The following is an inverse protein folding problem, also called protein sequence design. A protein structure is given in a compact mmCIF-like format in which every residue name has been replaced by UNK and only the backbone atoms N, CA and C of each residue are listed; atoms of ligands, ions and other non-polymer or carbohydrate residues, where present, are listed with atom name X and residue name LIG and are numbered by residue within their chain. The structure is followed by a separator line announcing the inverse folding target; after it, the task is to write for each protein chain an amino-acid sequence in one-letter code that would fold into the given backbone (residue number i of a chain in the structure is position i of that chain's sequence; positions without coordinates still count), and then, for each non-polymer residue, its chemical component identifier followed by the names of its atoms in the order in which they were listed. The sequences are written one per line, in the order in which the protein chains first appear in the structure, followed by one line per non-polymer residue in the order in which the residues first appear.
data_IF_571340897891
#
_entry.id   IF_571340897891
#
_cell.length_a   1.000
_cell.length_b   1.000
_cell.length_c   1.000
_cell.angle_alpha   90.00
_cell.angle_beta   90.00
_cell.angle_gamma   90.00
#
_symmetry.space_group_name_H-M   'P 1'
#
loop_
_entity.id
_entity.type
_entity.pdbx_description
1 polymer ?
#
# COMPACT_ATOMS: atom_id res chain seq x y z
N UNK A 1 4.56 11.22 31.01
CA UNK A 1 3.97 10.59 30.73
C UNK A 1 4.61 8.99 30.47
N UNK A 2 5.59 8.53 29.59
CA UNK A 2 6.66 7.35 29.95
C UNK A 2 6.72 6.99 30.95
N UNK A 3 7.64 8.19 31.76
CA UNK A 3 8.67 7.97 33.13
C UNK A 3 7.74 7.62 34.76
N UNK A 4 6.37 7.98 34.52
CA UNK A 4 4.85 7.33 35.23
C UNK A 4 4.65 5.90 34.72
N UNK A 5 4.67 5.22 34.08
CA UNK A 5 3.87 4.03 33.29
C UNK A 5 5.20 3.11 33.68
N UNK A 6 6.65 3.78 33.54
CA UNK A 6 7.66 2.72 34.46
C UNK A 6 7.88 2.17 35.20
N UNK A 7 7.52 3.30 36.46
CA UNK A 7 7.38 2.87 37.83
C UNK A 7 6.22 2.43 38.27
N UNK A 8 4.87 2.29 37.82
CA UNK A 8 3.62 1.90 37.81
C UNK A 8 3.90 0.03 37.49
N UNK A 9 4.64 -0.16 35.97
CA UNK A 9 4.95 -1.59 35.44
C UNK A 9 5.86 -2.18 37.00
N UNK A 10 6.85 -1.51 37.42
CA UNK A 10 7.84 -2.16 38.36
C UNK A 10 7.17 -2.38 39.49
N UNK A 11 5.88 -1.88 39.73
CA UNK A 11 5.47 -2.23 41.07
C UNK A 11 4.63 -3.96 41.09
N UNK A 12 4.05 -3.91 39.36
CA UNK A 12 3.15 -4.87 39.17
C UNK A 12 3.51 -6.31 39.43
N UNK A 13 2.64 -6.99 39.71
CA UNK A 13 2.83 -8.81 39.72
C UNK A 13 3.51 -9.03 38.96
N UNK A 14 4.77 -10.22 38.46
CA UNK A 14 5.00 -10.96 37.36
C UNK A 14 4.24 -11.08 36.37
N UNK A 15 3.28 -11.73 36.28
CA UNK A 15 2.06 -12.40 35.81
C UNK A 15 1.08 -11.35 35.01
N UNK A 16 1.00 -9.69 35.67
CA UNK A 16 0.29 -8.88 34.93
C UNK A 16 1.91 -7.88 34.42
N UNK A 17 2.67 -8.16 35.25
CA UNK A 17 4.51 -7.25 34.02
C UNK A 17 4.10 -8.07 32.95
N UNK A 18 4.10 -9.37 32.27
CA UNK A 18 4.64 -9.65 31.26
C UNK A 18 2.81 -9.99 30.34
N UNK A 19 2.11 -9.88 30.99
CA UNK A 19 0.94 -9.24 30.23
C UNK A 19 1.02 -8.05 29.65
N UNK A 20 1.20 -6.92 30.41
CA UNK A 20 1.59 -5.91 29.72
C UNK A 20 2.40 -5.75 29.25
N UNK A 21 3.70 -6.28 29.50
CA UNK A 21 4.60 -6.60 28.19
C UNK A 21 4.32 -6.82 26.82
N UNK A 22 3.15 -8.31 27.23
CA UNK A 22 2.96 -9.03 25.47
C UNK A 22 2.03 -7.89 25.19
N UNK A 23 1.21 -7.13 25.87
CA UNK A 23 0.31 -6.11 24.96
C UNK A 23 0.75 -4.83 24.46
N UNK A 24 1.78 -3.75 24.80
CA UNK A 24 2.98 -3.02 24.47
C UNK A 24 3.78 -3.75 23.80
N UNK A 25 4.15 -5.18 23.87
CA UNK A 25 4.68 -5.64 22.26
C UNK A 25 3.59 -5.82 21.30
N UNK A 26 2.51 -6.37 21.50
CA UNK A 26 0.94 -6.66 20.74
C UNK A 26 0.37 -4.66 20.30
N UNK A 27 0.68 -3.84 20.76
CA UNK A 27 0.34 -2.96 20.01
C UNK A 27 1.30 -2.98 18.83
N UNK A 28 0.62 -3.15 17.56
CA UNK A 28 1.09 -3.24 16.51
C UNK A 28 1.46 -1.84 16.05
N UNK A 29 2.93 -1.82 15.50
CA UNK A 29 3.31 -0.67 14.75
C UNK A 29 2.25 -0.16 13.97
N UNK A 30 1.56 0.82 13.73
CA UNK A 30 0.83 1.18 13.45
C UNK A 30 1.09 1.78 12.74
N UNK A 31 1.84 0.96 11.12
CA UNK A 31 1.99 1.23 9.82
C UNK A 31 1.25 1.60 8.79
N UNK A 32 1.50 3.05 7.85
CA UNK A 32 0.48 3.28 7.17
C UNK A 32 0.38 2.61 5.79
N UNK A 33 -0.61 1.77 5.37
CA UNK A 33 -0.74 0.58 4.81
C UNK A 33 -1.31 1.22 2.87
N UNK A 34 -0.05 1.09 2.39
CA UNK A 34 -0.84 1.75 0.75
C UNK A 34 -1.08 0.20 0.11
N UNK A 35 -2.08 0.11 -0.69
CA UNK A 35 -2.44 -1.04 -1.56
C UNK A 35 -2.22 -0.47 -3.27
N UNK A 36 -1.88 -1.38 -4.12
CA UNK A 36 -2.80 -1.44 -5.62
C UNK A 36 -3.56 -2.70 -6.23
N UNK A 37 -4.55 -2.50 -6.26
CA UNK A 37 -5.30 -4.18 -6.55
C UNK A 37 -6.03 -4.03 -8.30
N UNK A 38 -5.99 -4.69 -9.11
CA UNK A 38 -6.89 -5.02 -10.12
C UNK A 38 -8.07 -5.85 -9.80
N UNK A 39 -9.16 -5.21 -9.92
CA UNK A 39 -10.47 -5.65 -9.56
C UNK A 39 -11.02 -6.87 -11.12
N UNK A 40 -10.16 -6.97 -11.69
CA UNK A 40 -10.57 -7.49 -12.97
C UNK A 40 -11.98 -7.34 -13.37
N UNK A 41 -12.50 -6.28 -14.36
CA UNK A 41 -13.31 -6.06 -15.01
C UNK A 41 -14.49 -5.59 -13.39
N UNK A 42 -13.97 -5.00 -13.07
CA UNK A 42 -15.26 -4.50 -11.99
C UNK A 42 -16.36 -3.49 -12.55
N UNK A 43 -17.83 -3.98 -12.37
CA UNK A 43 -18.62 -3.68 -13.28
C UNK A 43 -19.95 -3.87 -12.01
N UNK A 44 -20.70 -3.82 -12.26
CA UNK A 44 -22.34 -4.15 -12.24
C UNK A 44 -22.73 -5.73 -11.38
N UNK A 45 -22.33 -6.25 -12.50
CA UNK A 45 -22.33 -8.42 -12.59
C UNK A 45 -21.40 -8.66 -10.88
N UNK A 46 -20.26 -8.12 -10.52
CA UNK A 46 -19.48 -8.29 -9.67
C UNK A 46 -19.61 -7.78 -8.35
N UNK A 47 -20.50 -6.26 -8.31
CA UNK A 47 -20.47 -5.18 -7.33
C UNK A 47 -22.30 -6.37 -6.53
N UNK A 48 -22.73 -6.76 -7.61
CA UNK A 48 -24.31 -7.66 -7.26
C UNK A 48 -23.87 -8.93 -6.83
N UNK A 49 -22.89 -9.49 -6.50
CA UNK A 49 -22.21 -10.59 -6.71
C UNK A 49 -21.83 -10.48 -4.86
N UNK A 50 -22.83 -10.72 -4.01
CA UNK A 50 -22.99 -10.92 -2.78
C UNK A 50 -21.01 -11.22 -1.93
N UNK A 51 -21.04 -12.56 -2.22
CA UNK A 51 -20.08 -13.26 -1.55
C UNK A 51 -18.69 -12.62 -2.22
N UNK A 52 -18.60 -11.93 -3.58
CA UNK A 52 -17.27 -11.38 -4.05
C UNK A 52 -17.10 -9.95 -3.82
N UNK A 53 -18.37 -9.29 -3.65
CA UNK A 53 -18.37 -7.84 -2.90
C UNK A 53 -18.15 -8.00 -1.36
N UNK A 54 -17.44 -9.04 -0.62
CA UNK A 54 -17.61 -9.29 0.32
C UNK A 54 -16.33 -9.66 0.86
N UNK A 55 -15.57 -10.28 -0.26
CA UNK A 55 -14.09 -10.30 -0.26
C UNK A 55 -13.78 -9.10 -0.79
N UNK A 56 -14.11 -8.18 -1.92
CA UNK A 56 -13.21 -7.52 -2.17
C UNK A 56 -13.83 -6.36 -0.85
N UNK A 57 -14.33 -6.28 -0.39
CA UNK A 57 -14.70 -5.17 1.00
C UNK A 57 -13.66 -5.47 2.01
N UNK A 58 -13.76 -7.04 2.40
CA UNK A 58 -12.58 -7.39 3.55
C UNK A 58 -10.93 -7.10 3.03
N UNK A 59 -10.66 -7.30 1.72
CA UNK A 59 -9.28 -6.53 1.03
C UNK A 59 -8.60 -5.46 1.53
N UNK A 60 -10.27 -4.71 0.78
CA UNK A 60 -9.84 -3.18 0.99
C UNK A 60 -9.79 -2.61 2.27
N UNK A 61 -10.55 -3.18 3.08
CA UNK A 61 -10.05 -2.94 4.79
C UNK A 61 -8.83 -3.32 5.47
N UNK A 62 -7.66 -3.82 4.82
CA UNK A 62 -6.53 -4.08 5.09
C UNK A 62 -6.16 -2.53 4.73
N UNK A 63 -6.35 -1.62 4.24
CA UNK A 63 -5.62 -0.25 3.75
C UNK A 63 -6.04 0.51 4.00
N UNK A 64 -5.04 1.92 4.32
CA UNK A 64 -5.33 2.79 4.63
C UNK A 64 -5.94 3.76 3.58
N UNK A 65 -5.15 3.53 2.30
CA UNK A 65 -5.44 4.03 1.25
C UNK A 65 -5.40 3.44 0.25
N UNK A 66 -5.87 2.83 -0.87
CA UNK A 66 -5.85 1.88 -2.09
C UNK A 66 -6.14 1.92 -3.63
N UNK A 67 -4.96 2.15 -4.64
CA UNK A 67 -5.47 2.21 -5.53
C UNK A 67 -5.94 1.30 -6.62
N UNK A 68 -7.51 1.16 -7.25
CA UNK A 68 -8.46 0.37 -7.68
C UNK A 68 -7.92 0.51 -9.07
N UNK A 69 -8.45 -0.62 -10.23
CA UNK A 69 -8.38 -0.57 -11.26
C UNK A 69 -9.30 -2.01 -11.64
N UNK A 70 -9.18 -1.38 -13.33
CA UNK A 70 -10.69 -1.92 -14.19
C UNK A 70 -11.75 -2.04 -13.58
N UNK A 71 -12.49 -0.61 -12.85
CA UNK A 71 -13.66 -0.30 -13.32
C UNK A 71 -14.40 0.11 -14.38
N UNK A 72 -15.08 -0.96 -14.40
CA UNK A 72 -15.88 -1.16 -16.00
C UNK A 72 -17.65 -1.16 -15.81
N UNK A 73 -17.66 0.52 -15.19
CA UNK A 73 -19.11 0.70 -15.32
C UNK A 73 -19.51 1.96 -15.85
N UNK A 74 -20.24 2.47 -17.12
CA UNK A 74 -20.43 3.56 -17.18
C UNK A 74 -21.09 4.64 -16.22
N UNK A 75 -22.39 3.59 -15.76
CA UNK A 75 -23.56 4.34 -14.79
C UNK A 75 -22.84 5.13 -13.60
N UNK A 76 -21.41 4.69 -12.45
CA UNK A 76 -21.18 4.72 -11.96
C UNK A 76 -21.77 3.97 -10.24
N UNK A 77 -22.55 3.38 -10.95
CA UNK A 77 -23.39 2.50 -9.65
C UNK A 77 -22.60 1.72 -9.07
N UNK A 78 -21.57 0.96 -9.58
CA UNK A 78 -20.88 -0.56 -9.11
C UNK A 78 -20.14 0.37 -8.22
N UNK A 79 -19.38 1.51 -8.67
CA UNK A 79 -18.73 2.43 -6.94
C UNK A 79 -19.07 2.75 -6.00
N UNK A 80 -20.82 2.85 -6.49
CA UNK A 80 -21.90 3.22 -5.19
C UNK A 80 -21.86 2.36 -3.81
N UNK A 81 -22.06 1.17 -5.00
CA UNK A 81 -22.48 -0.26 -4.27
C UNK A 81 -21.32 -0.73 -3.52
N UNK A 82 -19.70 -0.83 -3.51
CA UNK A 82 -19.01 -0.96 -2.76
C UNK A 82 -18.65 0.08 -2.07
N UNK A 83 -18.50 1.62 -2.59
CA UNK A 83 -18.75 2.16 -1.09
C UNK A 83 -19.55 2.14 -0.22
N UNK A 84 -21.09 2.00 -0.30
CA UNK A 84 -21.87 1.41 0.55
C UNK A 84 -21.21 0.44 1.31
N UNK A 85 -21.31 -0.66 0.76
CA UNK A 85 -20.74 -2.36 1.35
C UNK A 85 -19.44 -1.43 2.32
N UNK A 86 -18.44 -1.20 2.29
CA UNK A 86 -17.23 -0.68 2.78
C UNK A 86 -17.42 0.09 3.89
N UNK A 87 -18.14 1.13 3.79
CA UNK A 87 -18.80 1.82 5.11
C UNK A 87 -19.46 1.28 5.48
N UNK A 88 -20.30 0.54 4.99
CA UNK A 88 -21.31 -0.35 6.39
C UNK A 88 -20.53 -1.40 7.14
N UNK A 89 -19.45 -1.68 6.83
CA UNK A 89 -18.91 -2.58 7.44
C UNK A 89 -17.43 -1.81 8.21
N UNK A 90 -17.76 -0.53 8.10
CA UNK A 90 -16.69 0.23 8.45
C UNK A 90 -16.73 1.29 9.36
N UNK A 91 -17.82 1.09 10.20
CA UNK A 91 -18.84 2.22 11.46
C UNK A 91 -17.69 3.11 11.92
N UNK A 92 -16.51 2.40 12.49
CA UNK A 92 -15.39 3.33 13.30
C UNK A 92 -14.87 4.16 12.42
N UNK A 93 -14.57 3.56 11.28
CA UNK A 93 -13.62 4.62 9.98
C UNK A 93 -13.58 4.48 8.54
N UNK A 94 -14.73 5.27 8.18
CA UNK A 94 -14.86 5.38 7.00
C UNK A 94 -13.79 5.56 6.29
N UNK A 95 -14.11 5.35 4.92
CA UNK A 95 -13.45 5.16 3.54
C UNK A 95 -14.21 6.60 2.41
N UNK A 96 -13.21 7.34 2.32
CA UNK A 96 -13.63 8.41 1.23
C UNK A 96 -12.87 7.46 -0.20
N UNK A 97 -13.36 8.29 -1.62
CA UNK A 97 -12.58 7.65 -2.63
C UNK A 97 -12.68 8.86 -3.76
N UNK A 98 -11.69 8.95 -4.41
CA UNK A 98 -11.44 9.83 -5.54
C UNK A 98 -11.58 8.90 -6.61
N UNK A 99 -11.98 9.23 -7.83
CA UNK A 99 -12.43 9.15 -8.87
C UNK A 99 -12.08 9.50 -10.11
N UNK A 100 -11.48 8.62 -11.19
CA UNK A 100 -10.61 9.38 -12.79
C UNK A 100 -11.69 9.60 -13.47
N UNK A 101 -12.21 10.39 -14.58
CA UNK A 101 -12.63 10.30 -15.90
C UNK A 101 -12.26 8.69 -15.97
N UNK A 102 -13.65 8.24 -17.12
CA UNK A 102 -13.11 7.10 -18.16
C UNK A 102 -12.23 7.22 -18.68
N UNK A 103 -11.14 6.26 -19.05
CA UNK A 103 -10.32 6.55 -19.06
C UNK A 103 -9.99 4.92 -20.45
N UNK A 104 -9.00 4.83 -21.65
CA UNK A 104 -9.04 4.05 -22.58
C UNK A 104 -9.56 4.83 -23.87
N UNK A 105 -8.67 3.79 -25.49
CA UNK A 105 -8.91 4.56 -26.36
C UNK A 105 -10.61 3.87 -27.43
N UNK A 106 -10.79 2.69 -26.65
CA UNK A 106 -12.25 2.14 -27.17
C UNK A 106 -13.36 2.76 -26.50
N UNK A 107 -14.16 1.80 -26.56
CA UNK A 107 -15.76 2.16 -26.39
C UNK A 107 -15.71 1.85 -24.67
N UNK A 108 -14.70 0.57 -24.71
CA UNK A 108 -14.62 -0.11 -23.50
C UNK A 108 -14.00 0.44 -22.42
N UNK A 109 -13.99 1.26 -21.77
CA UNK A 109 -13.44 2.18 -20.88
C UNK A 109 -13.20 2.00 -19.68
N UNK A 110 -11.98 2.12 -18.37
CA UNK A 110 -12.13 1.76 -17.55
C UNK A 110 -11.89 3.19 -16.37
N UNK A 111 -12.24 3.24 -15.47
CA UNK A 111 -11.93 4.09 -14.53
C UNK A 111 -10.73 3.40 -13.22
N UNK A 112 -10.15 4.44 -12.24
CA UNK A 112 -9.48 4.50 -11.05
C UNK A 112 -9.92 5.20 -10.45
N UNK A 113 -9.85 4.48 -8.90
CA UNK A 113 -10.34 4.73 -7.94
C UNK A 113 -9.18 4.44 -6.63
N UNK A 114 -8.64 5.76 -5.98
CA UNK A 114 -8.35 5.86 -4.62
C UNK A 114 -9.13 5.71 -3.65
N UNK A 115 -9.33 4.91 -2.87
CA UNK A 115 -10.04 4.72 -2.33
C UNK A 115 -9.17 5.14 -0.57
N UNK A 116 -9.69 5.80 0.42
CA UNK A 116 -8.97 6.22 1.45
C UNK A 116 -9.07 6.32 2.85
N UNK A 117 -9.12 5.78 4.12
CA UNK A 117 -9.55 6.30 5.14
C UNK A 117 -9.83 7.18 5.69
N UNK A 118 -10.85 7.87 6.17
CA UNK A 118 -11.01 9.16 6.49
C UNK A 118 -9.88 9.45 7.69
N UNK A 119 -10.17 8.83 8.35
CA UNK A 119 -8.76 8.78 9.87
C UNK A 119 -7.88 8.10 9.76
N UNK A 120 -7.32 7.93 8.82
CA UNK A 120 -5.77 7.48 8.40
C UNK A 120 -5.34 8.93 8.93
N UNK A 121 -5.08 10.24 8.86
CA UNK A 121 -4.21 11.11 8.65
C UNK A 121 -3.93 12.18 7.38
N UNK A 122 -4.09 11.24 6.31
CA UNK A 122 -4.23 12.17 4.93
C UNK A 122 -4.99 12.69 4.73
N UNK A 123 -4.69 14.08 3.85
CA UNK A 123 -5.49 14.78 3.06
C UNK A 123 -5.23 14.67 1.55
N UNK A 124 -5.84 14.87 0.38
CA UNK A 124 -6.06 14.75 -0.97
C UNK A 124 -6.10 16.40 -0.68
N UNK A 125 -4.63 17.10 -1.35
CA UNK A 125 -4.43 18.45 -1.49
C UNK A 125 -5.05 18.23 -3.36
N UNK A 126 -4.55 17.43 -3.63
CA UNK A 126 -4.83 17.76 -5.88
C UNK A 126 -4.87 16.39 -6.03
N UNK A 127 -5.50 16.02 -7.38
CA UNK A 127 -5.17 15.43 -8.52
C UNK A 127 -6.01 15.54 -9.45
N UNK A 128 -4.94 15.08 -10.39
CA UNK A 128 -5.37 15.07 -12.13
C UNK A 128 -5.15 14.03 -12.97
N UNK A 129 -5.70 13.70 -14.13
CA UNK A 129 -5.34 12.55 -15.22
C UNK A 129 -4.41 13.14 -15.81
N UNK A 130 -3.24 12.57 -15.83
CA UNK A 130 -2.02 13.13 -17.02
C UNK A 130 -2.24 13.24 -18.28
N UNK A 131 -2.04 14.60 -18.97
CA UNK A 131 -2.35 14.79 -20.22
C UNK A 131 -1.27 14.46 -21.21
N UNK A 132 -1.89 13.62 -22.30
CA UNK A 132 -0.82 12.68 -22.97
C UNK A 132 -0.91 12.83 -24.32
N UNK A 133 -0.45 13.70 -24.44
CA UNK A 133 -0.02 14.76 -26.21
C UNK A 133 0.28 13.82 -27.11
N UNK A 134 1.10 12.71 -26.76
CA UNK A 134 1.58 11.82 -27.87
C UNK A 134 0.92 10.02 -27.94
N UNK A 135 0.06 10.33 -26.96
CA UNK A 135 -1.37 9.44 -27.26
C UNK A 135 -0.42 8.03 -26.97
N UNK A 136 0.40 7.86 -26.25
CA UNK A 136 1.15 7.01 -25.71
C UNK A 136 0.74 5.56 -24.90
N UNK A 137 -0.41 6.39 -23.78
CA UNK A 137 -1.23 5.49 -22.94
C UNK A 137 -2.08 4.90 -23.40
N UNK A 138 -3.18 3.95 -23.28
CA UNK A 138 -4.10 3.70 -23.83
C UNK A 138 -4.95 4.00 -22.48
N UNK A 139 -4.38 3.83 -21.04
CA UNK A 139 -5.37 4.76 -20.18
C UNK A 139 -4.31 5.58 -19.21
N UNK A 140 -4.37 6.51 -19.23
CA UNK A 140 -3.75 7.88 -18.63
C UNK A 140 -3.60 7.94 -17.03
N UNK A 141 -2.19 8.26 -16.94
CA UNK A 141 -1.69 7.71 -15.45
C UNK A 141 -2.93 8.58 -14.57
N UNK A 142 -3.29 8.38 -13.38
CA UNK A 142 -4.32 9.36 -12.56
C UNK A 142 -3.30 9.50 -10.87
N UNK A 143 -2.80 10.58 -11.20
CA UNK A 143 -1.80 11.59 -10.21
C UNK A 143 -2.60 11.95 -8.85
N UNK A 144 -2.09 11.55 -7.86
CA UNK A 144 -2.88 12.06 -6.53
C UNK A 144 -1.60 12.62 -6.12
N UNK A 145 -2.32 14.08 -5.33
CA UNK A 145 -0.73 14.77 -4.05
C UNK A 145 -1.91 14.61 -2.96
N UNK A 146 -0.70 14.17 -1.80
CA UNK A 146 -1.25 13.13 -0.61
C UNK A 146 -0.58 14.28 0.23
N UNK A 147 -1.02 14.78 1.19
CA UNK A 147 -0.52 15.30 2.38
C UNK A 147 -0.97 14.26 3.81
N UNK A 148 -0.28 14.10 4.75
CA UNK A 148 -0.14 13.04 5.80
C UNK A 148 0.29 13.54 7.14
N UNK A 149 -0.51 13.31 8.26
CA UNK A 149 -0.15 13.99 9.52
C UNK A 149 0.27 12.84 10.66
N UNK A 150 0.28 11.67 9.75
CA UNK A 150 0.84 9.99 10.54
C UNK A 150 2.07 9.94 10.30
N UNK A 151 2.64 9.52 8.90
CA UNK A 151 3.63 9.10 8.22
C UNK A 151 4.75 10.00 8.39
N UNK A 152 5.96 9.69 8.77
CA UNK A 152 7.53 10.66 8.57
C UNK A 152 7.77 11.66 7.53
N UNK A 153 7.04 11.00 6.66
CA UNK A 153 6.79 11.44 5.22
C UNK A 153 5.31 12.17 5.41
N UNK A 154 5.52 13.57 4.99
CA UNK A 154 4.20 14.60 5.16
C UNK A 154 3.84 14.82 4.08
N UNK A 155 4.30 14.98 3.02
CA UNK A 155 3.72 15.26 1.65
C UNK A 155 4.72 14.20 0.08
N UNK A 156 3.40 13.40 -0.53
CA UNK A 156 3.99 12.15 -1.62
C UNK A 156 2.73 12.42 -2.53
N UNK A 157 3.41 11.78 -3.76
CA UNK A 157 2.48 11.57 -4.92
C UNK A 157 2.31 10.02 -4.90
N UNK A 158 1.11 9.65 -5.23
CA UNK A 158 0.64 8.30 -5.70
C UNK A 158 0.34 8.84 -7.39
N UNK A 159 0.99 7.40 -8.31
CA UNK A 159 1.08 7.92 -9.45
C UNK A 159 0.34 6.53 -10.03
N UNK A 160 -0.89 6.32 -10.06
CA UNK A 160 -1.93 5.59 -10.77
C UNK A 160 -1.77 4.69 -12.21
N UNK A 161 -1.59 3.53 -11.95
CA UNK A 161 -1.29 3.28 -14.09
C UNK A 161 -2.11 1.86 -13.55
N UNK A 162 -2.86 1.68 -15.10
CA UNK A 162 -2.91 -0.31 -15.14
C UNK A 162 -2.71 -0.05 -16.87
N UNK A 163 -1.50 -0.36 -17.00
CA UNK A 163 -0.74 -0.67 -18.00
C UNK A 163 -1.12 -1.37 -19.36
N UNK A 164 -1.49 -0.83 -20.76
CA UNK A 164 -2.08 -1.85 -22.03
C UNK A 164 -0.75 -3.07 -22.22
N UNK A 165 -1.00 -4.03 -22.11
CA UNK A 165 -0.24 -5.50 -21.96
C UNK A 165 0.74 -5.73 -23.21
N UNK A 166 -0.26 -5.43 -25.26
CA UNK A 166 0.81 -4.77 -26.16
C UNK A 166 1.65 -3.52 -25.82
N UNK A 167 1.67 -2.85 -25.46
CA UNK A 167 2.18 -1.52 -24.87
C UNK A 167 2.90 -1.79 -23.98
N UNK A 168 3.58 -2.67 -23.10
CA UNK A 168 4.32 -2.51 -21.64
C UNK A 168 5.47 -1.89 -21.63
N UNK A 169 6.28 -2.76 -22.45
CA UNK A 169 7.83 -1.95 -22.63
C UNK A 169 7.51 -0.42 -22.68
N UNK A 170 6.49 0.19 -23.83
CA UNK A 170 6.22 1.28 -24.58
C UNK A 170 5.69 2.30 -23.11
N UNK A 171 4.59 2.14 -22.20
CA UNK A 171 3.91 2.84 -21.14
C UNK A 171 4.47 2.74 -20.11
N UNK A 172 5.78 1.94 -19.59
CA UNK A 172 6.47 1.91 -18.46
C UNK A 172 7.37 2.82 -18.87
N UNK A 173 8.29 3.42 -20.05
CA UNK A 173 9.24 3.79 -20.25
C UNK A 173 8.66 5.48 -20.09
N UNK A 174 7.46 6.07 -21.04
CA UNK A 174 7.18 6.72 -20.98
C UNK A 174 6.89 7.29 -19.10
N UNK A 175 6.29 6.43 -18.35
CA UNK A 175 6.75 6.90 -16.86
C UNK A 175 7.65 8.19 -16.58
N UNK A 176 9.04 7.65 -16.97
CA UNK A 176 9.95 9.19 -17.20
C UNK A 176 8.90 10.46 -16.87
N UNK A 177 8.65 10.50 -18.23
CA UNK A 177 7.94 12.18 -18.87
C UNK A 177 7.16 12.27 -17.87
N UNK A 178 6.25 11.31 -17.21
CA UNK A 178 5.06 11.49 -16.35
C UNK A 178 5.68 11.97 -14.92
N UNK A 179 6.94 11.48 -14.38
CA UNK A 179 7.89 12.16 -13.40
C UNK A 179 8.20 13.38 -13.71
N UNK A 180 8.40 14.07 -14.95
CA UNK A 180 9.13 14.91 -15.12
C UNK A 180 7.73 16.07 -14.83
N UNK A 181 6.03 15.47 -15.59
CA UNK A 181 5.22 16.39 -15.23
C UNK A 181 4.59 16.38 -13.78
N UNK A 182 5.12 15.64 -13.17
CA UNK A 182 4.63 15.35 -12.17
C UNK A 182 5.16 16.17 -10.67
N UNK A 183 7.24 16.19 -11.34
CA UNK A 183 7.78 17.17 -10.06
C UNK A 183 7.46 18.72 -10.93
N UNK A 184 7.18 18.77 -12.34
CA UNK A 184 6.53 20.54 -12.59
C UNK A 184 5.40 21.06 -11.74
N UNK A 185 4.45 19.98 -11.55
CA UNK A 185 2.97 20.90 -11.37
C UNK A 185 2.93 20.32 -9.73
N UNK A 186 3.85 19.24 -9.57
CA UNK A 186 3.27 19.33 -8.36
C UNK A 186 4.52 19.29 -6.97
N UNK A 187 5.39 20.05 -7.27
CA UNK A 187 6.69 20.29 -6.90
C UNK A 187 7.38 19.42 -5.68
N UNK A 188 7.29 18.28 -5.73
CA UNK A 188 7.57 16.65 -5.18
C UNK A 188 8.36 15.83 -6.24
N UNK A 189 9.67 15.26 -5.55
CA UNK A 189 10.02 14.12 -6.20
C UNK A 189 9.53 12.66 -5.76
N UNK A 190 9.36 13.15 -4.59
CA UNK A 190 8.50 12.14 -3.57
C UNK A 190 7.13 11.12 -4.54
N UNK A 191 7.05 9.79 -5.15
CA UNK A 191 6.48 9.84 -6.00
C UNK A 191 6.27 8.13 -6.05
N UNK A 192 5.46 7.26 -5.85
CA UNK A 192 5.56 6.25 -5.89
C UNK A 192 4.19 5.80 -7.20
N UNK A 193 4.60 5.26 -8.22
CA UNK A 193 3.93 4.52 -9.13
C UNK A 193 3.08 3.41 -8.97
N UNK A 194 1.96 2.97 -8.84
CA UNK A 194 1.80 1.55 -8.58
C UNK A 194 0.66 1.45 -9.18
N UNK A 195 0.25 0.00 -9.37
CA UNK A 195 -0.99 -0.61 -10.21
C UNK A 195 -0.11 -1.78 -11.18
N UNK A 196 -1.07 -2.47 -12.26
CA UNK A 196 -0.77 -3.72 -12.98
C UNK A 196 -0.34 -3.00 -14.20
N UNK A 197 1.21 -3.01 -14.23
CA UNK A 197 2.35 -2.28 -15.41
C UNK A 197 2.17 -3.50 -16.44
N UNK A 198 1.76 -4.94 -16.13
CA UNK A 198 1.79 -6.22 -17.40
C UNK A 198 3.42 -5.93 -17.76
N UNK A 199 4.52 -6.10 -15.95
CA UNK A 199 5.86 -5.38 -16.07
C UNK A 199 6.26 -7.15 -16.24
N UNK A 200 6.27 -8.38 -17.03
CA UNK A 200 7.13 -9.32 -16.78
C UNK A 200 6.30 -10.25 -17.97
N UNK A 201 6.53 -11.57 -18.32
CA UNK A 201 6.18 -12.59 -18.71
C UNK A 201 6.43 -12.28 -20.72
N UNK A 202 5.49 -12.32 -21.17
CA UNK A 202 5.30 -11.89 -22.35
C UNK A 202 5.07 -10.43 -22.68
N UNK A 203 4.43 -9.92 -22.20
CA UNK A 203 4.43 -8.23 -22.43
C UNK A 203 5.40 -7.82 -22.19
N UNK A 204 6.32 -7.98 -21.04
CA UNK A 204 7.40 -7.44 -20.58
C UNK A 204 8.62 -8.51 -20.65
N UNK A 205 9.60 -8.56 -21.48
CA UNK A 205 10.36 -9.77 -21.72
C UNK A 205 11.55 -9.11 -21.22
N UNK A 206 12.46 -9.75 -19.91
CA UNK A 206 13.49 -9.49 -18.91
C UNK A 206 14.76 -8.52 -20.28
N UNK A 207 14.87 -9.65 -21.26
CA UNK A 207 15.52 -8.77 -22.29
C UNK A 207 15.16 -7.01 -22.76
N UNK A 208 14.38 -6.44 -22.89
CA UNK A 208 13.63 -4.95 -22.85
C UNK A 208 13.01 -4.51 -21.59
N UNK A 209 12.72 -4.58 -20.93
CA UNK A 209 12.30 -4.54 -19.75
C UNK A 209 13.53 -3.92 -18.88
N UNK A 210 14.80 -4.67 -18.87
CA UNK A 210 15.79 -4.90 -18.20
C UNK A 210 17.04 -3.43 -18.45
N UNK A 211 16.44 -2.51 -19.31
CA UNK A 211 17.05 -1.92 -20.77
C UNK A 211 16.53 -0.62 -20.59
N UNK A 212 15.30 -0.58 -20.57
CA UNK A 212 14.39 1.10 -20.30
C UNK A 212 14.88 2.04 -19.25
N UNK A 213 15.18 3.14 -19.45
CA UNK A 213 15.41 4.32 -18.51
C UNK A 213 15.05 3.93 -16.77
N UNK A 214 13.99 3.91 -17.00
CA UNK A 214 13.05 3.66 -15.24
C UNK A 214 13.33 2.46 -14.77
N UNK A 215 14.28 1.39 -15.23
CA UNK A 215 14.58 0.15 -14.94
C UNK A 215 15.99 0.13 -14.31
N UNK A 216 17.04 0.96 -15.13
CA UNK A 216 18.36 1.02 -15.23
C UNK A 216 18.97 1.89 -14.81
N UNK A 217 18.30 3.20 -14.30
CA UNK A 217 18.41 4.34 -13.16
C UNK A 217 18.18 3.98 -12.41
N UNK A 218 19.10 4.14 -10.65
CA UNK A 218 19.16 4.22 -9.55
C UNK A 218 18.08 4.83 -8.89
N UNK A 219 17.54 5.91 -9.60
CA UNK A 219 17.05 6.95 -8.51
C UNK A 219 15.55 6.18 -8.40
N UNK A 220 14.92 5.17 -9.33
CA UNK A 220 13.97 4.61 -9.28
C UNK A 220 14.10 3.33 -8.53
N UNK A 221 13.67 2.92 -7.18
CA UNK A 221 13.27 1.40 -6.47
C UNK A 221 12.04 0.85 -6.68
N UNK A 222 12.27 -0.34 -7.83
CA UNK A 222 11.18 -1.78 -8.13
C UNK A 222 10.91 -2.22 -6.86
N UNK A 223 9.64 -1.65 -5.93
CA UNK A 223 9.64 -2.59 -4.69
C UNK A 223 8.61 -4.09 -4.97
N UNK A 224 8.69 -4.17 -5.80
CA UNK A 224 8.33 -5.50 -5.84
C UNK A 224 9.36 -6.31 -6.86
N UNK A 225 9.78 -7.62 -6.34
CA UNK A 225 10.61 -8.20 -7.60
C UNK A 225 10.28 -9.04 -8.37
N UNK A 226 11.41 -8.64 -9.65
CA UNK A 226 10.35 -9.84 -10.79
C UNK A 226 10.30 -11.26 -10.26
N UNK A 227 10.94 -11.82 -9.25
CA UNK A 227 10.72 -13.39 -8.62
C UNK A 227 9.40 -13.49 -7.89
N UNK A 228 8.26 -12.54 -7.56
CA UNK A 228 7.23 -12.12 -6.85
C UNK A 228 5.45 -12.66 -8.32
N UNK A 229 5.40 -13.39 -7.90
CA UNK A 229 3.94 -13.79 -8.98
C UNK A 229 2.73 -12.67 -7.85
N UNK A 230 2.17 -12.13 -8.88
CA UNK A 230 1.43 -11.32 -8.66
C UNK A 230 -0.53 -11.99 -9.19
N UNK A 231 -0.41 -12.81 -10.21
CA UNK A 231 -1.59 -13.57 -10.49
C UNK A 231 -2.40 -14.48 -9.76
N UNK A 232 -3.89 -14.71 -9.19
CA UNK A 232 -3.61 -15.43 -8.46
C UNK A 232 -4.27 -17.37 -9.86
N UNK A 233 -4.12 -16.94 -11.29
CA UNK A 233 -3.95 -17.79 -11.80
C UNK A 233 -2.86 -19.31 -11.84
N UNK A 234 -3.03 -20.18 -11.64
CA UNK A 234 -2.47 -21.18 -10.69
C UNK A 234 -1.48 -21.63 -12.25
N UNK A 235 -1.63 -21.04 -13.24
CA UNK A 235 -1.06 -21.31 -14.70
C UNK A 235 -0.32 -19.99 -15.05
N UNK A 236 0.13 -19.31 -14.11
CA UNK A 236 0.76 -18.13 -14.19
C UNK A 236 1.77 -18.24 -13.24
N UNK A 237 2.75 -17.40 -13.71
CA UNK A 237 4.04 -16.98 -12.55
C UNK A 237 4.48 -15.66 -12.94
N UNK A 238 3.93 -14.57 -12.80
CA UNK A 238 4.33 -12.97 -13.43
C UNK A 238 3.94 -11.96 -12.23
N UNK A 239 5.50 -11.43 -12.04
CA UNK A 239 5.31 -9.83 -11.77
C UNK A 239 4.78 -8.72 -12.29
N UNK A 240 3.51 -8.66 -12.49
CA UNK A 240 2.76 -7.80 -13.66
C UNK A 240 2.47 -6.58 -12.87
N UNK A 241 1.99 -6.56 -11.64
CA UNK A 241 1.34 -5.40 -10.53
C UNK A 241 2.82 -5.06 -9.75
N UNK A 242 3.54 -3.46 -9.83
CA UNK A 242 4.60 -3.13 -9.71
C UNK A 242 4.38 -1.63 -8.67
N UNK A 243 5.14 -1.85 -7.80
CA UNK A 243 5.57 -0.42 -7.23
C UNK A 243 6.94 0.15 -7.79
N UNK A 244 7.12 1.29 -8.46
CA UNK A 244 8.04 2.13 -8.91
C UNK A 244 8.21 3.57 -7.86
N UNK A 245 8.93 3.68 -7.02
CA UNK A 245 9.39 4.56 -6.20
C UNK A 245 10.27 5.19 -6.47
N UNK A 246 9.86 6.87 -6.82
CA UNK A 246 11.24 7.91 -6.69
C UNK A 246 10.86 8.77 -5.37
N UNK A 247 12.68 9.28 -5.02
CA UNK A 247 12.57 9.83 -3.70
C UNK A 247 13.44 9.24 -2.79
N UNK A 248 14.32 10.03 -1.78
CA UNK A 248 15.17 9.35 -1.09
C UNK A 248 14.46 9.26 0.01
N UNK A 249 13.64 10.80 0.81
CA UNK A 249 12.99 10.71 1.55
C UNK A 249 11.78 10.00 1.66
N UNK A 250 11.00 9.51 0.01
CA UNK A 250 9.58 8.65 0.41
C UNK A 250 10.15 7.06 0.34
N UNK A 251 11.59 6.37 -0.29
CA UNK A 251 12.37 5.27 0.73
C UNK A 251 12.37 5.24 1.61
N UNK A 252 13.00 6.12 1.84
CA UNK A 252 13.32 6.22 3.75
C UNK A 252 11.99 6.34 4.61
N UNK A 253 11.12 6.34 4.33
CA UNK A 253 9.66 6.19 5.09
C UNK A 253 9.33 4.74 4.84
N UNK A 254 9.28 4.00 3.95
CA UNK A 254 8.88 2.75 3.44
C UNK A 254 9.42 2.24 4.99
N UNK A 255 8.71 1.30 5.37
CA UNK A 255 9.01 -0.03 6.24
C UNK A 255 9.58 -1.03 5.72
N UNK A 256 10.81 -1.09 5.94
CA UNK A 256 11.90 -2.28 5.32
C UNK A 256 11.49 -3.55 4.65
N UNK A 257 11.24 -4.21 4.10
CA UNK A 257 10.67 -5.80 3.77
C UNK A 257 9.25 -5.73 3.98
N UNK A 258 8.65 -4.44 3.57
CA UNK A 258 6.80 -4.62 3.85
C UNK A 258 6.58 -4.74 2.36
N UNK A 259 6.90 -4.29 1.33
CA UNK A 259 6.47 -4.74 -0.09
C UNK A 259 6.25 -6.21 -0.21
N UNK A 260 4.95 -6.44 -0.70
CA UNK A 260 4.84 -7.62 -0.98
C UNK A 260 3.48 -8.19 -1.77
N UNK A 261 2.85 -8.94 -1.96
CA UNK A 261 1.85 -9.57 -2.26
C UNK A 261 0.43 -10.05 -1.25
N UNK A 262 -0.62 -9.37 -1.69
CA UNK A 262 -1.44 -10.25 -0.38
C UNK A 262 -2.53 -11.68 -1.21
N UNK A 263 -1.84 -12.82 -0.71
CA UNK A 263 -2.31 -13.86 -1.24
C UNK A 263 -3.96 -13.83 -0.33
N UNK A 264 -4.78 -13.06 -0.84
CA UNK A 264 -6.05 -13.36 -0.33
C UNK A 264 -6.78 -14.64 -0.71
N UNK A 265 -6.19 -15.21 -1.33
CA UNK A 265 -6.71 -17.12 -1.22
C UNK A 265 -6.70 -17.84 -0.83
N UNK A 266 -5.33 -17.63 -0.20
CA UNK A 266 -4.52 -18.90 0.99
C UNK A 266 -5.01 -18.01 2.17
N UNK A 267 -5.24 -16.31 2.27
CA UNK A 267 -5.61 -15.73 3.63
C UNK A 267 -6.75 -16.32 4.04
N UNK A 268 -7.86 -16.49 2.90
CA UNK A 268 -8.97 -16.66 3.30
C UNK A 268 -9.27 -17.99 2.64
N UNK A 269 -8.57 -18.94 2.56
CA UNK A 269 -8.58 -20.14 2.31
C UNK A 269 -9.72 -20.79 1.10
N UNK A 270 -10.04 -19.25 -0.08
CA UNK A 270 -10.81 -19.95 -1.15
C UNK A 270 -10.14 -20.99 -2.13
N UNK A 271 -11.10 -21.44 -2.65
CA UNK A 271 -10.98 -22.07 -3.71
C UNK A 271 -10.06 -21.66 -4.92
N UNK A 272 -9.71 -22.14 -6.02
CA UNK A 272 -9.34 -21.47 -6.77
C UNK A 272 -10.43 -20.35 -7.81
N UNK A 273 -11.45 -21.45 -7.71
CA UNK A 273 -12.68 -20.61 -8.38
C UNK A 273 -13.05 -19.26 -8.06
N UNK A 274 -13.18 -19.29 -6.73
CA UNK A 274 -13.99 -18.06 -6.02
C UNK A 274 -12.97 -17.35 -6.07
N UNK A 275 -11.27 -17.44 -6.01
CA UNK A 275 -10.83 -16.62 -5.95
C UNK A 275 -10.55 -15.89 -7.50
N UNK A 276 -10.52 -16.74 -8.51
CA UNK A 276 -10.58 -15.87 -9.70
C UNK A 276 -12.08 -15.57 -9.72
N UNK A 277 -12.90 -15.87 -8.98
CA UNK A 277 -14.37 -14.73 -9.09
C UNK A 277 -14.05 -12.96 -8.52
N UNK A 278 -13.47 -13.22 -7.59
CA UNK A 278 -12.93 -11.83 -7.09
C UNK A 278 -11.80 -10.67 -7.90
N UNK A 279 -11.18 -11.78 -8.29
CA UNK A 279 -9.94 -11.02 -9.12
C UNK A 279 -8.60 -12.19 -9.57
N UNK A 280 -8.16 -12.02 -10.62
CA UNK A 280 -6.83 -12.67 -11.42
C UNK A 280 -5.60 -12.17 -11.36
N UNK A 281 -5.83 -10.77 -10.08
CA UNK A 281 -4.63 -10.52 -9.81
C UNK A 281 -4.35 -10.36 -7.93
N UNK A 282 -3.39 -10.20 -7.77
CA UNK A 282 -3.58 -10.44 -6.36
C UNK A 282 -3.52 -8.91 -5.53
N UNK A 283 -3.66 -7.96 -4.87
CA UNK A 283 -3.23 -6.84 -4.38
C UNK A 283 -1.28 -6.88 -4.13
N UNK A 284 -0.58 -5.69 -4.07
CA UNK A 284 0.61 -5.69 -3.99
C UNK A 284 0.26 -4.49 -2.84
N UNK A 285 1.14 -4.64 -1.34
CA UNK A 285 0.74 -3.81 -0.66
C UNK A 285 2.20 -3.34 0.08
N UNK A 286 2.69 -2.67 0.51
CA UNK A 286 3.73 -1.82 1.18
C UNK A 286 3.26 -1.12 2.17
N UNK A 287 4.27 -0.90 3.84
CA UNK A 287 3.75 0.01 4.89
C UNK A 287 4.83 1.05 4.81
N UNK A 288 4.24 1.90 5.38
CA UNK A 288 5.43 3.33 5.80
C UNK A 288 4.90 3.50 7.31
N UNK A 289 6.44 3.75 7.90
CA UNK A 289 6.75 3.87 9.03
C UNK A 289 5.87 5.49 9.43
N UNK A 290 5.15 5.23 10.78
CA UNK A 290 4.36 6.12 11.43
C UNK A 290 5.05 7.03 11.83
N UNK A 291 5.00 8.22 12.55
CA UNK A 291 5.18 9.32 13.54
C UNK A 291 5.33 8.56 14.99
N UNK A 292 4.31 7.94 14.80
CA UNK A 292 4.34 6.84 16.51
C UNK A 292 5.41 5.77 16.50
N UNK A 293 5.67 4.89 15.61
CA UNK A 293 6.67 4.25 15.05
C UNK A 293 7.92 4.66 15.28
N UNK A 294 8.32 5.56 14.85
CA UNK A 294 9.36 6.24 14.95
C UNK A 294 10.30 7.10 16.25
N UNK A 295 9.15 6.44 17.44
CA UNK A 295 9.93 6.36 19.08
C UNK A 295 10.95 5.53 19.17
N UNK A 296 11.89 5.99 19.62
CA UNK A 296 13.45 5.10 19.51
C UNK A 296 12.89 3.92 20.17
N UNK A 297 13.28 2.59 19.30
CA UNK A 297 13.22 0.95 19.94
C UNK A 297 14.63 1.22 21.13
N UNK A 298 13.95 0.99 22.58
CA UNK A 298 14.12 1.03 23.43
C UNK A 298 14.91 -0.44 23.45
N UNK A 299 16.34 -0.92 23.13
CA UNK A 299 16.72 -2.21 22.78
C UNK A 299 16.36 -3.21 24.10
N UNK A 300 16.06 -4.12 23.90
CA UNK A 300 16.11 -5.35 25.70
C UNK A 300 16.82 -4.98 26.49
N UNK A 301 18.41 -4.76 26.03
CA UNK A 301 19.32 -4.82 26.59
C UNK A 301 19.76 -3.41 27.32
N UNK A 302 18.86 -2.50 27.05
CA UNK A 302 18.43 -0.79 27.99
C UNK A 302 17.50 -1.24 29.18
N UNK A 303 16.80 -2.46 28.95
CA UNK A 303 15.97 -2.45 30.28
C UNK A 303 16.45 -3.41 31.03
N UNK A 304 16.76 -4.47 30.74
CA UNK A 304 18.01 -5.13 31.68
C UNK A 304 19.25 -4.43 32.51
N UNK A 305 19.42 -3.70 31.79
CA UNK A 305 20.91 -2.79 32.58
C UNK A 305 20.17 -1.91 33.86
N UNK A 306 18.72 -1.41 33.60
CA UNK A 306 17.95 -0.33 34.50
C UNK A 306 17.40 -1.40 35.44
N UNK A 307 17.05 -2.55 35.00
CA UNK A 307 16.24 -3.26 36.23
C UNK A 307 17.27 -4.50 36.90
N UNK A 308 18.41 -4.42 36.50
CA UNK A 308 19.42 -5.60 37.35
C UNK A 308 20.36 -4.52 38.05
N UNK A 309 20.49 -3.25 37.57
CA UNK A 309 21.19 -2.52 38.42
C UNK A 309 20.53 -1.85 39.92
N UNK A 310 19.17 -2.05 39.76
CA UNK A 310 18.46 -1.74 41.65
C UNK A 310 18.57 -2.70 42.01
N UNK A 311 18.82 -4.09 41.93
CA UNK A 311 19.03 -5.52 42.45
C UNK A 311 20.48 -5.13 42.95
N UNK A 312 21.01 -5.44 42.36
CA UNK A 312 22.57 -5.83 43.00
C UNK A 312 23.12 -4.59 43.97
N UNK A 313 22.76 -3.23 43.62
CA UNK A 313 22.86 -1.94 44.57
C UNK A 313 22.31 -1.80 46.33
N UNK A 314 21.33 -3.20 46.20
CA UNK A 314 20.90 -2.89 47.61
C UNK A 314 21.72 -4.07 48.37
N UNK A 315 22.71 -5.02 47.54
CA UNK A 315 23.20 -6.30 48.48
C UNK A 315 24.46 -6.33 48.86
N UNK A 316 25.41 -4.94 48.52
CA UNK A 316 26.38 -4.33 49.06
C UNK A 316 26.78 -3.98 50.15
N UNK A 317 25.73 -3.24 50.38
CA UNK A 317 25.65 -2.53 52.49
C UNK A 317 25.31 -3.00 53.90
N UNK A 318 25.07 -4.19 53.37
CA UNK A 318 24.77 -5.44 54.29
C UNK A 318 25.63 -6.14 55.12
N UNK A 319 27.01 -5.71 54.79
CA UNK A 319 27.78 -6.83 55.19
C UNK A 319 29.31 -6.19 55.71
N UNK A 320 28.96 -5.13 56.07
CA UNK A 320 29.45 -4.07 57.08
C UNK A 320 29.27 -3.83 58.49
N UNK A 321 28.39 -4.97 59.71
CA UNK A 321 27.83 -4.17 60.76
C UNK A 321 27.73 -5.46 61.50
#
# INVERSE_FOLDING_TARGET
MWIHIKEEICRMNTGIKLLVIFLILTEGSWSFRIGAFNLKVFGRKKADNEQVLGYIVKIIKRYDIIFLQEIRDSSGDSITVLENALNSESPGSKYDKIVSKRLGDTASKEQYIFLYRRHSGITIVSSYVYHDPQNVFEREPYIVKIQSTKTVITEFVLAGIHVKPLKAIQEITALETVHSDIVSKMKTQDILFLGDMNAECSYAPKKYLNYIPIRTSNKYHWLISDNIDTTVSKGTDCAYDRFILHGDKFLNAIVENSSKVFEFDKEYRLTNTVALSVSDHYPIELEMKTVTSSAPYIPFTMFTTVCFGSVICSCIYCLRG
#
